data_IF_323068306021
#
_entry.id   IF_323068306021
#
_cell.length_a   1.000
_cell.length_b   1.000
_cell.length_c   1.000
_cell.angle_alpha   90.00
_cell.angle_beta   90.00
_cell.angle_gamma   90.00
#
_symmetry.space_group_name_H-M   'P 1'
#
loop_
_entity.id
_entity.type
_entity.pdbx_description
1 polymer ?
#
# COMPACT_ATOMS: atom_id res chain seq x y z
N UNK A 1 -12.91 21.05 -12.29
CA UNK A 1 -12.40 19.98 -11.33
C UNK A 1 -11.43 21.18 -10.06
N UNK A 2 -11.07 22.26 -10.42
CA UNK A 2 -10.70 23.55 -9.46
C UNK A 2 -11.54 23.41 -8.11
N UNK A 3 -13.10 23.75 -9.11
CA UNK A 3 -14.57 23.96 -8.01
C UNK A 3 -14.64 22.87 -7.28
N UNK A 4 -13.96 21.84 -7.61
CA UNK A 4 -14.71 20.63 -6.54
C UNK A 4 -13.95 20.42 -5.38
N UNK A 5 -12.72 21.35 -5.46
CA UNK A 5 -11.71 20.83 -4.75
C UNK A 5 -11.78 22.05 -3.16
N UNK A 6 -12.14 23.18 -3.79
CA UNK A 6 -12.66 24.51 -2.79
C UNK A 6 -13.82 24.39 -2.22
N UNK A 7 -14.70 23.71 -2.74
CA UNK A 7 -16.09 22.89 -2.17
C UNK A 7 -15.89 22.37 -0.83
N UNK A 8 -14.21 21.42 -0.53
CA UNK A 8 -14.26 20.85 0.69
C UNK A 8 -12.89 21.10 1.20
N UNK A 9 -12.83 22.37 1.76
CA UNK A 9 -11.64 23.39 1.98
C UNK A 9 -12.03 22.89 3.56
N UNK A 10 -13.16 22.91 3.96
CA UNK A 10 -13.40 22.97 5.09
C UNK A 10 -13.09 21.39 5.94
N UNK A 11 -13.83 20.59 5.02
CA UNK A 11 -13.23 18.96 5.29
C UNK A 11 -11.40 18.82 5.35
N UNK A 12 -10.83 19.32 4.43
CA UNK A 12 -9.73 18.94 4.33
C UNK A 12 -8.85 19.84 5.67
N UNK A 13 -9.68 20.85 5.76
CA UNK A 13 -8.82 21.66 7.31
C UNK A 13 -9.20 20.46 8.71
N UNK A 14 -10.18 19.58 8.92
CA UNK A 14 -10.90 19.22 10.21
C UNK A 14 -10.58 17.66 9.91
N UNK A 15 -10.35 17.40 9.00
CA UNK A 15 -10.20 15.65 8.77
C UNK A 15 -8.94 15.33 7.99
N UNK A 16 -8.08 16.20 7.84
CA UNK A 16 -6.76 15.99 7.81
C UNK A 16 -5.48 16.10 8.65
N UNK A 17 -4.85 15.16 9.01
CA UNK A 17 -3.61 15.30 10.15
C UNK A 17 -2.45 14.77 9.69
N UNK A 18 -1.20 15.51 10.00
CA UNK A 18 0.10 15.33 9.68
C UNK A 18 0.13 13.64 10.81
N UNK A 19 0.71 12.69 10.00
CA UNK A 19 1.58 11.35 10.75
C UNK A 19 2.76 12.03 11.61
N UNK A 20 2.72 11.92 13.02
CA UNK A 20 3.54 12.28 13.63
C UNK A 20 4.62 10.70 14.20
N UNK A 21 5.58 10.73 14.39
CA UNK A 21 6.66 9.89 15.18
C UNK A 21 6.36 8.83 15.64
N UNK A 22 4.84 8.89 16.74
CA UNK A 22 4.30 7.58 17.42
C UNK A 22 2.73 7.27 16.18
N UNK A 23 2.13 8.03 15.60
CA UNK A 23 1.69 7.79 14.67
C UNK A 23 1.57 6.11 14.24
N UNK A 24 1.00 5.42 14.32
CA UNK A 24 0.17 3.95 13.30
C UNK A 24 -0.45 4.09 12.24
N UNK A 25 0.63 3.92 11.10
CA UNK A 25 -0.10 4.02 9.54
C UNK A 25 -0.63 2.71 8.87
N UNK A 26 -1.86 2.68 8.85
CA UNK A 26 -2.29 0.83 8.36
C UNK A 26 -2.63 1.36 7.25
N UNK A 27 -1.89 0.47 6.28
CA UNK A 27 -1.50 0.88 4.98
C UNK A 27 -1.40 -0.19 3.94
N UNK A 28 -1.71 -1.33 4.48
CA UNK A 28 -1.52 -2.62 4.67
C UNK A 28 -2.73 -3.61 4.56
N UNK A 29 -3.90 -3.18 4.96
CA UNK A 29 -4.91 -4.51 4.87
C UNK A 29 -6.26 -3.43 5.32
N UNK A 30 -7.11 -3.64 5.46
CA UNK A 30 -8.24 -3.02 5.80
C UNK A 30 -8.89 -3.49 7.38
N UNK A 31 -8.95 -2.76 8.32
CA UNK A 31 -9.33 -2.80 9.72
C UNK A 31 -10.71 -3.87 10.10
N UNK A 32 -11.72 -4.20 8.72
CA UNK A 32 -12.58 -4.62 8.83
C UNK A 32 -12.87 -5.83 8.21
N UNK A 33 -11.77 -6.10 6.97
CA UNK A 33 -11.69 -7.55 6.06
C UNK A 33 -10.49 -7.30 5.61
N UNK A 34 -10.08 -8.13 4.54
CA UNK A 34 -8.62 -8.53 4.10
C UNK A 34 -8.80 -8.05 2.99
N UNK A 35 -9.29 -6.48 2.52
CA UNK A 35 -8.74 -6.14 0.98
C UNK A 35 -7.38 -5.47 1.81
N UNK A 36 -6.79 -5.23 0.79
CA UNK A 36 -5.61 -4.58 0.01
C UNK A 36 -5.53 -4.00 -1.02
N UNK A 37 -4.54 -2.87 -0.72
CA UNK A 37 -4.12 -1.81 -1.98
C UNK A 37 -3.99 -3.02 -3.02
N UNK A 38 -3.82 -4.09 -3.39
CA UNK A 38 -3.87 -4.72 -4.36
C UNK A 38 -5.11 -5.53 -4.97
N UNK A 39 -6.04 -5.00 -4.00
CA UNK A 39 -6.98 -5.74 -4.21
C UNK A 39 -8.51 -4.78 -5.63
N UNK A 40 -9.32 -5.34 -6.02
CA UNK A 40 -9.88 -4.20 -7.29
C UNK A 40 -10.14 -3.05 -6.73
N UNK A 41 -11.12 -2.96 -5.55
CA UNK A 41 -11.28 -1.88 -5.04
C UNK A 41 -10.40 -0.88 -4.12
N UNK A 42 -9.39 -1.36 -4.32
CA UNK A 42 -8.18 -0.45 -3.44
C UNK A 42 -8.39 -0.63 -2.16
N UNK A 43 -7.40 0.31 -1.24
CA UNK A 43 -7.56 0.67 0.56
C UNK A 43 -7.57 1.98 0.22
N UNK A 44 -8.56 2.35 1.53
CA UNK A 44 -8.93 3.80 1.62
C UNK A 44 -7.76 4.30 3.02
N UNK A 45 -7.45 4.94 3.18
CA UNK A 45 -6.76 5.11 4.09
C UNK A 45 -7.21 6.45 5.05
N UNK A 46 -7.92 6.54 6.05
CA UNK A 46 -8.31 7.82 6.83
C UNK A 46 -7.30 8.81 7.33
N UNK A 47 -7.26 10.20 6.69
CA UNK A 47 -6.52 11.07 6.46
C UNK A 47 -6.27 11.63 7.86
N UNK A 48 -7.66 11.60 9.10
CA UNK A 48 -7.90 11.82 10.27
C UNK A 48 -7.26 10.55 11.43
N UNK A 49 -7.08 9.24 11.17
CA UNK A 49 -6.82 8.43 11.99
C UNK A 49 -5.82 7.29 11.43
N UNK A 50 -5.43 7.38 10.40
CA UNK A 50 -4.52 6.62 9.24
C UNK A 50 -4.88 5.23 9.51
N UNK A 51 -6.20 4.91 9.50
CA UNK A 51 -6.78 3.18 9.54
C UNK A 51 -6.98 3.15 8.07
N UNK A 52 -6.41 1.93 7.68
CA UNK A 52 -6.85 1.47 6.29
C UNK A 52 -8.04 0.81 6.21
N UNK A 53 -9.08 1.23 5.30
CA UNK A 53 -10.56 0.54 5.47
C UNK A 53 -10.81 0.25 3.90
N UNK A 54 -11.28 -0.78 3.80
CA UNK A 54 -12.38 -1.20 2.15
C UNK A 54 -13.23 -0.51 1.89
N UNK A 55 -13.48 -0.26 0.54
CA UNK A 55 -14.48 0.20 0.04
C UNK A 55 -16.25 0.33 0.78
N UNK A 56 -16.02 -1.07 1.12
CA UNK A 56 -17.53 -1.57 1.64
C UNK A 56 -17.65 -1.05 2.67
N UNK A 57 -16.80 -0.73 3.22
CA UNK A 57 -16.95 0.19 5.04
C UNK A 57 -16.87 1.33 4.88
N UNK A 58 -16.64 1.75 3.79
CA UNK A 58 -16.01 3.93 4.15
C UNK A 58 -17.24 4.46 4.81
N UNK A 59 -18.45 3.78 4.65
CA UNK A 59 -20.09 4.85 5.01
C UNK A 59 -20.06 4.73 6.57
N UNK A 60 -19.71 2.93 7.09
CA UNK A 60 -19.82 2.66 8.38
C UNK A 60 -18.97 3.50 9.25
N UNK A 61 -17.59 3.37 8.54
CA UNK A 61 -16.29 4.37 9.41
C UNK A 61 -16.36 5.61 9.35
N UNK A 62 -16.99 6.19 8.55
CA UNK A 62 -17.69 7.73 8.07
C UNK A 62 -18.86 8.01 9.53
N UNK A 63 -19.58 6.87 9.49
CA UNK A 63 -20.65 7.21 10.30
C UNK A 63 -20.05 7.31 11.68
N UNK A 64 -19.14 6.11 11.88
CA UNK A 64 -18.70 6.29 13.71
C UNK A 64 -17.44 7.26 14.10
N UNK A 65 -16.68 7.58 12.51
CA UNK A 65 -15.94 8.29 13.03
C UNK A 65 -15.39 9.98 13.03
N UNK A 66 -16.67 10.26 12.25
CA UNK A 66 -16.93 11.63 11.50
C UNK A 66 -15.59 12.29 10.77
N UNK A 67 -15.06 11.03 9.95
CA UNK A 67 -13.92 11.63 9.38
C UNK A 67 -14.18 11.40 7.70
N UNK A 68 -14.14 12.07 6.51
CA UNK A 68 -14.94 12.52 5.63
C UNK A 68 -13.58 12.56 4.45
N UNK A 69 -12.54 12.46 4.79
CA UNK A 69 -11.45 12.32 3.58
C UNK A 69 -10.48 11.56 3.82
N UNK A 70 -10.14 10.70 2.50
CA UNK A 70 -9.57 9.67 2.40
C UNK A 70 -8.41 9.17 1.73
N UNK A 71 -7.34 8.53 1.82
CA UNK A 71 -6.36 8.53 0.43
C UNK A 71 -6.74 7.29 0.23
N UNK A 72 -6.64 7.03 -1.07
CA UNK A 72 -7.08 5.56 -1.83
C UNK A 72 -5.74 5.27 -2.48
N UNK A 73 -5.76 4.25 -2.07
CA UNK A 73 -4.21 4.00 -2.67
C UNK A 73 -4.59 2.25 -3.73
N UNK A 74 -3.91 2.24 -4.52
CA UNK A 74 -4.80 0.99 -5.94
C UNK A 74 -3.47 0.45 -6.35
N UNK A 75 -3.20 -0.96 -6.28
CA UNK A 75 -1.59 -1.48 -6.76
C UNK A 75 -1.90 -2.04 -8.03
N UNK A 76 -1.88 -1.76 -9.17
CA UNK A 76 -1.66 -2.90 -10.25
C UNK A 76 -0.73 -3.83 -10.75
N UNK A 77 -0.56 -4.74 -10.63
CA UNK A 77 0.16 -5.61 -11.30
C UNK A 77 0.27 -6.17 -12.62
N UNK A 78 1.15 -5.92 -13.28
CA UNK A 78 1.47 -5.75 -14.97
C UNK A 78 2.27 -6.71 -15.28
N UNK A 79 2.05 -8.15 -16.16
CA UNK A 79 3.01 -8.96 -16.50
C UNK A 79 3.99 -8.13 -17.45
N UNK A 80 5.12 -7.87 -17.19
CA UNK A 80 6.28 -7.36 -18.52
C UNK A 80 6.27 -8.59 -19.03
N UNK A 81 5.94 -8.58 -20.70
CA UNK A 81 6.25 -8.92 -21.89
C UNK A 81 7.64 -9.51 -22.30
N UNK A 82 8.47 -10.80 -22.12
CA UNK A 82 9.78 -10.67 -22.42
C UNK A 82 10.03 -10.84 -23.73
N UNK A 83 10.17 -9.34 -24.38
CA UNK A 83 10.94 -8.83 -25.43
C UNK A 83 12.06 -9.68 -25.68
N UNK A 84 12.60 -10.93 -25.87
CA UNK A 84 14.03 -11.59 -25.38
C UNK A 84 13.40 -12.39 -26.85
N UNK A 85 13.41 -11.08 -27.83
CA UNK A 85 13.20 -12.22 -29.14
C UNK A 85 14.54 -10.95 -30.35
N UNK A 86 15.93 -11.34 -29.96
CA UNK A 86 16.57 -10.95 -30.67
C UNK A 86 17.78 -11.34 -29.81
N UNK A 87 18.39 -12.82 -30.79
CA UNK A 87 19.15 -13.16 -31.51
C UNK A 87 20.81 -13.31 -30.18
N UNK A 88 20.89 -14.77 -30.37
CA UNK A 88 23.07 -15.27 -29.92
C UNK A 88 23.37 -15.65 -28.81
N UNK A 89 23.44 -16.81 -27.83
CA UNK A 89 24.84 -17.77 -28.30
C UNK A 89 25.66 -17.02 -27.15
N UNK A 90 25.87 -17.53 -25.59
CA UNK A 90 27.02 -17.77 -25.76
C UNK A 90 27.15 -18.52 -24.21
N UNK A 91 27.50 -19.88 -24.31
CA UNK A 91 27.44 -20.30 -22.98
C UNK A 91 28.30 -20.12 -21.62
N UNK A 92 27.74 -20.77 -20.43
CA UNK A 92 28.60 -21.15 -19.54
C UNK A 92 27.58 -22.19 -18.35
N UNK A 93 28.02 -22.63 -17.59
CA UNK A 93 27.31 -24.20 -16.85
C UNK A 93 26.49 -23.96 -15.55
N UNK A 94 25.75 -24.81 -15.48
CA UNK A 94 24.94 -25.33 -15.01
C UNK A 94 25.42 -25.27 -13.47
N UNK A 95 24.92 -24.83 -12.43
CA UNK A 95 24.80 -24.91 -11.13
C UNK A 95 23.97 -25.46 -10.94
N UNK A 96 23.69 -26.95 -10.57
CA UNK A 96 22.99 -27.26 -10.19
C UNK A 96 22.53 -27.23 -8.66
N UNK A 97 21.63 -26.59 -8.05
CA UNK A 97 21.29 -26.37 -6.76
C UNK A 97 19.87 -27.65 -6.55
N UNK A 98 20.51 -28.57 -5.95
CA UNK A 98 19.86 -29.96 -5.57
C UNK A 98 18.87 -29.53 -4.64
N UNK A 99 17.57 -29.64 -5.18
CA UNK A 99 16.20 -29.15 -4.89
C UNK A 99 15.52 -30.38 -4.32
N UNK A 100 15.52 -30.97 -3.09
CA UNK A 100 14.65 -31.53 -2.26
C UNK A 100 13.24 -31.23 -2.78
N UNK A 101 12.25 -32.57 -4.03
CA UNK A 101 11.10 -31.89 -4.09
C UNK A 101 10.35 -33.10 -3.18
N UNK A 102 9.50 -32.81 -2.38
CA UNK A 102 8.32 -33.48 -1.87
C UNK A 102 7.29 -33.30 -2.77
N UNK A 103 6.75 -34.23 -3.54
CA UNK A 103 5.56 -34.08 -4.52
C UNK A 103 4.62 -33.80 -4.27
N UNK A 104 4.10 -33.02 -4.36
CA UNK A 104 2.42 -32.69 -4.46
C UNK A 104 2.06 -32.01 -5.97
N UNK A 105 0.72 -32.49 -6.09
CA UNK A 105 0.26 -32.22 -7.51
C UNK A 105 0.25 -30.51 -8.06
N UNK A 106 0.92 -30.32 -7.46
CA UNK A 106 0.91 -28.46 -7.88
C UNK A 106 2.10 -27.95 -7.82
N UNK A 107 2.88 -28.41 -8.63
CA UNK A 107 4.28 -27.49 -8.40
C UNK A 107 4.85 -26.97 -8.74
N UNK A 108 6.02 -26.32 -7.89
CA UNK A 108 6.68 -25.19 -8.12
C UNK A 108 6.97 -24.78 -9.62
N UNK A 109 6.53 -24.17 -10.54
CA UNK A 109 6.88 -23.72 -12.02
C UNK A 109 8.14 -22.75 -11.78
N UNK A 110 9.21 -23.35 -12.34
CA UNK A 110 10.64 -22.83 -12.12
C UNK A 110 10.81 -21.56 -13.24
N UNK A 111 9.83 -21.83 -13.94
CA UNK A 111 9.62 -20.38 -15.30
C UNK A 111 8.74 -18.99 -14.18
N UNK A 112 8.31 -19.71 -13.59
CA UNK A 112 7.23 -18.31 -12.99
C UNK A 112 8.31 -17.03 -11.83
N UNK A 113 9.52 -17.60 -11.50
CA UNK A 113 10.94 -16.73 -10.90
C UNK A 113 11.19 -16.08 -12.39
N UNK A 114 10.99 -16.25 -13.46
CA UNK A 114 10.84 -15.40 -14.59
C UNK A 114 10.38 -14.15 -15.32
N UNK A 115 8.98 -14.23 -14.78
CA UNK A 115 8.27 -13.50 -14.92
C UNK A 115 8.31 -11.99 -14.62
N UNK A 116 8.69 -11.00 -14.94
CA UNK A 116 9.49 -10.07 -14.44
C UNK A 116 8.01 -8.96 -14.41
N UNK A 117 7.55 -8.63 -13.00
CA UNK A 117 5.70 -7.82 -12.55
C UNK A 117 6.76 -6.32 -12.68
N UNK A 118 5.40 -5.42 -13.35
CA UNK A 118 5.36 -4.07 -13.16
C UNK A 118 4.78 -3.72 -12.20
N UNK A 119 4.96 -2.95 -10.73
CA UNK A 119 3.94 -2.78 -9.78
C UNK A 119 3.51 -1.60 -10.23
N UNK A 120 2.73 -1.07 -10.70
CA UNK A 120 2.08 0.49 -10.88
C UNK A 120 1.47 0.82 -9.43
N UNK A 121 1.48 1.69 -8.62
CA UNK A 121 0.47 2.56 -7.22
C UNK A 121 0.08 3.80 -7.66
N UNK A 122 -1.38 3.86 -7.64
CA UNK A 122 -2.78 4.90 -8.12
C UNK A 122 -2.56 5.63 -6.99
N UNK A 123 -2.63 6.50 -6.41
CA UNK A 123 -3.21 7.57 -5.68
C UNK A 123 -4.56 8.48 -5.91
N UNK A 124 -4.89 8.95 -4.90
CA UNK A 124 -6.07 9.31 -5.11
C UNK A 124 -6.74 10.33 -3.76
N UNK A 125 -7.18 11.19 -3.78
CA UNK A 125 -8.14 11.52 -2.24
C UNK A 125 -9.36 11.59 -2.97
N UNK A 126 -10.53 10.84 -1.75
CA UNK A 126 -11.70 10.83 -1.91
C UNK A 126 -12.36 11.01 -0.57
N UNK A 127 -13.40 12.26 -0.88
CA UNK A 127 -13.97 12.93 0.04
C UNK A 127 -15.19 12.29 -0.32
N UNK A 128 -16.17 11.64 1.10
CA UNK A 128 -17.26 11.34 1.50
C UNK A 128 -18.26 12.70 1.99
N UNK A 129 -19.30 12.27 1.70
CA UNK A 129 -20.51 11.28 1.11
C UNK A 129 -20.59 11.28 -0.06
N UNK A 130 -20.32 12.48 -0.54
CA UNK A 130 -20.06 12.66 -1.98
C UNK A 130 -18.89 11.57 -3.15
N UNK A 131 -18.99 10.50 -2.83
CA UNK A 131 -17.74 9.50 -3.04
C UNK A 131 -16.72 10.98 -4.36
N UNK A 132 -16.53 11.89 -4.23
CA UNK A 132 -15.90 12.72 -4.97
C UNK A 132 -14.45 12.08 -4.72
N UNK A 133 -13.73 12.01 -6.03
CA UNK A 133 -12.40 11.03 -6.43
C UNK A 133 -11.40 12.68 -6.88
N UNK A 134 -10.43 12.84 -6.18
CA UNK A 134 -9.35 13.97 -6.65
C UNK A 134 -7.91 12.88 -6.87
N UNK A 135 -7.76 13.13 -8.07
CA UNK A 135 -6.10 12.03 -8.32
C UNK A 135 -5.13 12.47 -7.85
N UNK A 136 -4.23 12.17 -7.44
CA UNK A 136 -2.91 12.63 -7.00
C UNK A 136 -1.62 11.83 -7.62
N UNK A 137 -0.38 12.62 -8.25
CA UNK A 137 -0.41 13.90 -7.75
C UNK A 137 -1.61 14.68 -8.11
N UNK A 138 -1.76 16.11 -7.97
CA UNK A 138 -2.64 17.46 -8.03
C UNK A 138 -1.87 19.16 -7.61
N UNK A 139 -1.47 19.71 -8.50
CA UNK A 139 -1.00 20.80 -7.73
C UNK A 139 -2.10 21.77 -7.12
N UNK A 140 -3.64 21.72 -7.33
CA UNK A 140 -4.81 22.80 -6.91
C UNK A 140 -4.84 22.07 -5.04
N UNK A 141 -4.27 20.88 -4.86
CA UNK A 141 -4.56 21.09 -3.21
C UNK A 141 -3.95 21.20 -2.25
N UNK A 142 -4.63 21.63 -1.83
CA UNK A 142 -3.88 22.46 -0.12
C UNK A 142 -2.83 21.85 0.32
N UNK A 143 -2.33 22.79 0.87
CA UNK A 143 -0.50 22.45 1.03
C UNK A 143 -0.71 21.11 2.28
N UNK A 144 -1.55 20.86 3.25
CA UNK A 144 -1.81 20.41 4.61
C UNK A 144 -2.26 18.62 3.73
N UNK A 145 -2.88 18.47 3.08
CA UNK A 145 -3.12 17.40 2.08
C UNK A 145 -2.05 16.99 1.56
N UNK A 146 -1.14 17.58 0.53
CA UNK A 146 -0.04 17.28 0.25
C UNK A 146 0.77 16.74 1.37
N UNK A 147 1.10 17.26 2.02
CA UNK A 147 2.21 17.38 3.46
C UNK A 147 1.86 15.40 3.95
N UNK A 148 0.75 15.88 4.60
CA UNK A 148 -0.17 14.16 4.81
C UNK A 148 -0.04 13.26 4.02
N UNK A 149 -0.33 12.96 2.40
CA UNK A 149 -0.25 11.99 2.11
C UNK A 149 1.45 11.85 1.62
N UNK A 150 2.32 12.68 1.91
CA UNK A 150 3.58 12.40 1.27
C UNK A 150 3.83 11.69 3.09
N UNK A 151 3.69 11.92 3.59
CA UNK A 151 4.01 11.51 5.19
C UNK A 151 3.45 9.95 5.05
N UNK A 152 2.17 10.12 4.84
CA UNK A 152 1.25 8.38 5.20
C UNK A 152 1.86 7.50 3.86
N UNK A 153 2.44 7.62 2.56
CA UNK A 153 3.57 7.16 1.54
C UNK A 153 4.58 7.15 2.37
N UNK A 154 4.93 7.88 3.19
CA UNK A 154 6.88 7.57 3.59
C UNK A 154 6.94 6.68 4.97
N UNK A 155 5.69 6.96 5.89
CA UNK A 155 5.66 6.15 6.86
C UNK A 155 5.87 4.96 6.77
N UNK A 156 6.74 3.89 7.69
CA UNK A 156 6.36 2.63 7.93
C UNK A 156 5.31 2.10 8.46
N UNK A 157 4.45 1.12 7.98
CA UNK A 157 3.41 0.38 8.27
C UNK A 157 2.97 -0.01 9.60
N UNK A 158 2.06 0.30 10.28
CA UNK A 158 2.14 -0.47 11.64
C UNK A 158 2.77 -1.87 11.99
N UNK A 159 2.53 -2.82 10.66
CA UNK A 159 2.27 -3.75 10.86
C UNK A 159 3.72 -4.46 11.18
N UNK A 160 4.56 -3.85 9.90
CA UNK A 160 6.15 -3.64 9.84
C UNK A 160 6.92 -3.19 10.99
N UNK A 161 6.16 -2.00 11.68
CA UNK A 161 7.10 -1.41 12.85
C UNK A 161 6.96 -2.82 14.21
N UNK A 162 5.76 -3.60 14.07
CA UNK A 162 5.21 -4.04 15.32
C UNK A 162 6.12 -5.40 15.12
N UNK A 163 5.93 -5.96 13.46
CA UNK A 163 7.45 -6.98 13.82
C UNK A 163 9.04 -6.86 13.80
N UNK A 164 9.42 -5.69 14.03
CA UNK A 164 10.28 -4.74 13.98
C UNK A 164 10.79 -4.87 15.60
N UNK A 165 9.90 -4.00 16.17
CA UNK A 165 9.47 -4.65 17.56
C UNK A 165 9.43 -6.22 18.14
N UNK A 166 8.95 -6.67 17.58
CA UNK A 166 8.78 -8.59 18.29
C UNK A 166 10.22 -8.86 17.93
N UNK A 167 11.15 -8.37 17.24
CA UNK A 167 12.45 -9.35 16.56
C UNK A 167 13.25 -8.24 17.28
N UNK A 168 13.33 -6.87 18.18
CA UNK A 168 14.17 -6.50 19.03
C UNK A 168 14.84 -7.19 20.11
N UNK A 169 14.05 -7.66 21.15
CA UNK A 169 14.02 -8.68 21.68
C UNK A 169 14.69 -10.23 21.86
N UNK A 170 14.97 -10.83 20.20
CA UNK A 170 15.12 -12.15 19.83
C UNK A 170 16.45 -12.36 20.49
N UNK A 171 17.42 -11.77 20.73
CA UNK A 171 19.04 -11.98 20.38
C UNK A 171 19.84 -11.62 22.13
N UNK A 172 20.10 -12.49 22.61
CA UNK A 172 20.61 -12.67 24.01
C UNK A 172 21.80 -13.65 23.39
N UNK A 173 22.60 -13.57 22.37
CA UNK A 173 23.50 -14.15 22.67
C UNK A 173 24.10 -14.80 23.91
N UNK A 174 23.86 -15.80 24.66
CA UNK A 174 25.08 -16.59 25.17
C UNK A 174 26.44 -15.89 25.04
N UNK A 175 26.89 -14.94 26.42
CA UNK A 175 28.23 -14.60 26.22
C UNK A 175 28.95 -16.07 26.90
N UNK A 176 29.83 -16.65 26.26
CA UNK A 176 30.40 -18.15 26.73
C UNK A 176 31.27 -16.88 27.57
N UNK A 177 31.47 -17.41 28.81
CA UNK A 177 32.40 -17.21 29.80
C UNK A 177 33.98 -17.90 29.27
#
# INVERSE_FOLDING_TARGET
MVDSIEQFAESFQTNVRLPGAQSKVYKDECIYSFDTPDYETGLYICMKTFLGVGKDFLEQHLKKTDSNVYLHIKRTKTLLEDNSDTAQNDGHPEKKITRLAIGVEGGFDPDASKKKYDIQEHYSIVVLPSHTVIPYPNDNLPANVKESVEAILKAESARKLAEIEALAGTWDGEVRD
#
